data_IF_312085223229
#
_entry.id   IF_312085223229
#
_cell.length_a   1.000
_cell.length_b   1.000
_cell.length_c   1.000
_cell.angle_alpha   90.00
_cell.angle_beta   90.00
_cell.angle_gamma   90.00
#
_symmetry.space_group_name_H-M   'P 1'
#
loop_
_entity.id
_entity.type
_entity.pdbx_description
1 polymer ?
#
# COMPACT_ATOMS: atom_id res chain seq x y z
N UNK A 1 -19.23 6.93 7.70
CA UNK A 1 -19.35 5.80 7.05
C UNK A 1 -19.36 4.54 8.84
N UNK A 2 -19.00 5.38 9.81
CA UNK A 2 -18.55 4.50 10.91
C UNK A 2 -20.40 5.01 11.19
N UNK A 3 -20.77 6.43 11.23
CA UNK A 3 -22.82 5.91 11.38
C UNK A 3 -23.51 5.17 10.75
N UNK A 4 -22.86 4.84 9.60
CA UNK A 4 -24.30 4.38 8.32
C UNK A 4 -24.11 2.43 8.80
N UNK A 5 -22.37 2.09 9.27
CA UNK A 5 -22.18 0.64 10.14
C UNK A 5 -22.82 0.26 10.97
N UNK A 6 -23.20 1.45 12.09
CA UNK A 6 -24.01 1.64 13.28
C UNK A 6 -24.82 1.59 13.20
N UNK A 7 -25.75 2.11 12.37
CA UNK A 7 -26.99 2.10 12.18
C UNK A 7 -27.86 1.12 11.23
N UNK A 8 -26.68 0.25 10.79
CA UNK A 8 -27.05 -0.92 9.98
C UNK A 8 -27.10 -2.46 11.31
N UNK A 9 -26.01 -2.21 11.98
CA UNK A 9 -26.47 -2.90 13.15
C UNK A 9 -27.53 -2.60 13.86
N UNK A 10 -27.91 -1.46 14.58
CA UNK A 10 -28.96 -1.14 15.47
C UNK A 10 -30.30 -1.41 14.69
N UNK A 11 -30.17 -1.16 13.20
CA UNK A 11 -31.69 -1.45 12.61
C UNK A 11 -31.44 -3.09 11.99
N UNK A 12 -31.02 -4.36 12.79
CA UNK A 12 -30.86 -5.33 12.33
C UNK A 12 -30.70 -5.99 10.89
N UNK A 13 -29.69 -4.78 10.39
CA UNK A 13 -29.51 -5.14 8.45
C UNK A 13 -28.89 -5.45 8.68
N UNK A 14 -27.40 -5.58 9.46
CA UNK A 14 -26.30 -6.16 10.09
C UNK A 14 -26.78 -7.10 11.15
N UNK A 15 -26.60 -8.33 10.83
CA UNK A 15 -26.98 -9.41 12.59
C UNK A 15 -25.90 -9.42 13.30
N UNK A 16 -26.21 -9.42 14.60
CA UNK A 16 -25.27 -9.63 15.58
C UNK A 16 -24.11 -10.85 15.19
N UNK A 17 -24.24 -11.92 14.99
CA UNK A 17 -23.71 -13.02 14.77
C UNK A 17 -22.85 -12.77 13.85
N UNK A 18 -22.84 -12.44 12.65
CA UNK A 18 -22.60 -11.46 11.32
C UNK A 18 -21.34 -10.21 11.82
N UNK A 19 -22.05 -9.69 13.31
CA UNK A 19 -21.21 -8.15 13.42
C UNK A 19 -19.93 -8.89 13.97
N UNK A 20 -20.56 -10.04 15.03
CA UNK A 20 -19.27 -10.84 16.09
C UNK A 20 -18.34 -11.40 15.16
N UNK A 21 -18.34 -11.74 14.33
CA UNK A 21 -17.48 -12.34 13.62
C UNK A 21 -16.54 -11.50 12.68
N UNK A 22 -17.16 -10.45 11.74
CA UNK A 22 -16.55 -9.63 11.70
C UNK A 22 -15.36 -8.87 12.27
N UNK A 23 -15.94 -8.36 13.72
CA UNK A 23 -15.18 -7.76 14.99
C UNK A 23 -13.97 -8.98 14.83
N UNK A 24 -13.79 -9.87 15.31
CA UNK A 24 -13.03 -11.13 15.35
C UNK A 24 -12.17 -11.29 13.86
N UNK A 25 -12.34 -10.96 12.88
CA UNK A 25 -11.64 -10.90 11.88
C UNK A 25 -10.61 -9.67 11.95
N UNK A 26 -11.14 -8.57 12.41
CA UNK A 26 -10.85 -7.07 12.09
C UNK A 26 -10.02 -5.94 12.94
N UNK A 27 -10.36 -6.59 14.23
CA UNK A 27 -10.09 -5.64 15.24
C UNK A 27 -8.40 -6.48 15.16
N UNK A 28 -8.43 -7.59 14.98
CA UNK A 28 -6.64 -8.02 14.91
C UNK A 28 -5.51 -6.80 13.69
N UNK A 29 -6.50 -6.73 12.64
CA UNK A 29 -5.86 -6.07 11.09
C UNK A 29 -5.90 -4.41 12.03
N UNK A 30 -6.93 -4.14 12.41
CA UNK A 30 -6.92 -2.49 12.74
C UNK A 30 -5.78 -2.20 13.61
N UNK A 31 -5.63 -3.29 15.07
CA UNK A 31 -4.78 -2.95 15.84
C UNK A 31 -3.12 -3.10 14.99
N UNK A 32 -3.14 -3.99 14.06
CA UNK A 32 -2.18 -3.60 13.39
C UNK A 32 -1.39 -2.67 12.79
N UNK A 33 -2.86 -1.89 11.87
CA UNK A 33 -3.01 -0.37 11.27
C UNK A 33 -2.45 0.49 12.47
N UNK A 34 -2.92 0.48 13.57
CA UNK A 34 -2.83 1.45 14.86
C UNK A 34 -0.94 1.49 14.79
N UNK A 35 -0.40 0.22 15.15
CA UNK A 35 0.59 -0.32 15.94
C UNK A 35 1.95 0.37 14.26
N UNK A 36 1.68 -0.16 13.11
CA UNK A 36 2.46 0.44 12.24
C UNK A 36 2.74 1.92 11.53
N UNK A 37 1.20 2.77 12.31
CA UNK A 37 1.09 3.83 11.67
C UNK A 37 1.93 5.00 12.78
N UNK A 38 2.17 4.58 13.92
CA UNK A 38 2.94 4.40 15.38
C UNK A 38 4.14 4.61 15.01
N UNK A 39 4.92 3.28 14.63
CA UNK A 39 6.18 3.01 14.85
C UNK A 39 6.93 4.34 13.28
N UNK A 40 5.59 4.31 12.06
CA UNK A 40 5.98 5.19 11.09
C UNK A 40 6.14 6.09 11.41
N UNK A 41 5.58 6.68 11.73
CA UNK A 41 5.14 8.43 12.34
C UNK A 41 6.89 8.26 13.43
N UNK A 42 6.90 7.79 14.71
CA UNK A 42 8.14 7.89 15.23
C UNK A 42 9.76 7.45 14.39
N UNK A 43 9.86 6.75 13.75
CA UNK A 43 10.48 6.55 12.87
C UNK A 43 11.07 7.71 11.93
N UNK A 44 9.88 8.28 11.29
CA UNK A 44 9.82 9.54 10.67
C UNK A 44 10.79 10.78 11.20
N UNK A 45 9.75 10.88 12.57
CA UNK A 45 10.46 11.64 13.34
C UNK A 45 11.50 11.58 14.07
N UNK A 46 12.56 10.33 14.30
CA UNK A 46 13.56 10.13 14.30
C UNK A 46 14.52 10.73 13.13
N UNK A 47 13.92 11.12 11.74
CA UNK A 47 15.14 11.15 10.99
C UNK A 47 14.91 10.46 10.05
N UNK A 48 15.15 8.61 10.58
CA UNK A 48 15.08 8.18 9.32
C UNK A 48 15.18 7.91 7.78
N UNK A 49 14.05 8.42 7.43
CA UNK A 49 13.50 8.52 5.84
C UNK A 49 14.25 9.79 5.41
N UNK A 50 14.25 10.86 5.82
CA UNK A 50 15.79 11.95 5.81
C UNK A 50 17.03 11.74 5.76
N UNK A 51 17.84 10.82 6.66
CA UNK A 51 18.85 10.17 6.42
C UNK A 51 19.23 9.18 5.72
N UNK A 52 18.30 8.29 5.36
CA UNK A 52 18.38 7.16 3.99
C UNK A 52 18.18 8.10 2.47
N UNK A 53 17.16 8.88 2.52
CA UNK A 53 17.03 10.05 1.38
C UNK A 53 18.37 10.68 0.70
N UNK A 54 18.82 11.44 1.66
CA UNK A 54 19.90 12.20 1.77
C UNK A 54 21.47 11.01 1.19
N UNK A 55 21.24 10.20 2.06
CA UNK A 55 22.42 9.11 1.29
C UNK A 55 22.07 8.12 0.28
N UNK A 56 20.89 8.38 0.14
CA UNK A 56 20.38 7.88 -1.58
C UNK A 56 20.88 9.01 -2.89
N UNK A 57 20.76 10.30 -2.18
CA UNK A 57 21.29 11.07 -3.49
C UNK A 57 22.75 11.28 -3.49
N UNK A 58 23.53 11.19 -2.23
CA UNK A 58 25.14 10.86 -2.34
C UNK A 58 25.44 9.68 -3.25
N UNK A 59 24.61 8.35 -3.08
CA UNK A 59 24.98 7.15 -4.43
C UNK A 59 24.48 7.46 -4.97
N UNK A 60 23.75 8.16 -5.44
CA UNK A 60 23.30 8.64 -6.95
C UNK A 60 24.42 9.01 -8.12
N UNK A 61 25.45 9.54 -7.34
CA UNK A 61 26.86 10.35 -7.92
C UNK A 61 26.41 11.35 -8.70
N UNK A 62 25.76 11.79 -8.50
CA UNK A 62 24.98 13.02 -9.61
C UNK A 62 24.25 12.77 -10.96
N UNK A 63 24.02 11.31 -10.92
CA UNK A 63 23.37 10.90 -12.20
C UNK A 63 21.51 10.62 -12.11
N UNK A 64 20.86 11.46 -12.59
CA UNK A 64 19.56 11.48 -12.62
C UNK A 64 18.86 9.85 -12.59
N UNK A 65 19.21 9.27 -13.35
CA UNK A 65 18.84 7.69 -13.50
C UNK A 65 19.23 7.18 -12.44
N UNK A 66 20.23 6.76 -12.15
CA UNK A 66 20.65 6.25 -10.86
C UNK A 66 20.38 5.98 -9.86
N UNK A 67 19.41 8.03 -9.47
CA UNK A 67 19.27 8.58 -8.60
C UNK A 67 17.86 7.93 -8.72
N UNK A 68 16.84 7.66 -9.56
CA UNK A 68 15.52 7.59 -9.65
C UNK A 68 15.72 5.77 -9.46
N UNK A 69 16.28 4.86 -9.82
CA UNK A 69 16.66 3.67 -9.38
C UNK A 69 16.52 3.23 -7.82
N UNK A 70 17.24 4.72 -7.57
CA UNK A 70 17.46 4.67 -5.70
C UNK A 70 16.13 4.64 -5.46
N UNK A 71 15.32 5.58 -6.15
CA UNK A 71 14.23 5.93 -5.60
C UNK A 71 13.17 5.16 -5.61
N UNK A 72 13.51 4.28 -7.07
CA UNK A 72 12.18 2.85 -6.90
C UNK A 72 12.49 2.04 -6.08
N UNK A 73 14.04 1.92 -5.49
CA UNK A 73 14.36 0.50 -4.36
C UNK A 73 13.70 1.12 -3.14
N UNK A 74 14.07 2.55 -2.57
CA UNK A 74 13.28 2.94 -1.57
C UNK A 74 11.74 2.66 -1.91
N UNK A 75 11.27 3.30 -2.61
CA UNK A 75 9.48 3.49 -3.01
C UNK A 75 8.99 1.63 -2.63
N UNK A 76 9.92 0.89 -3.51
CA UNK A 76 9.33 -0.49 -3.03
C UNK A 76 9.60 -1.06 -2.03
N UNK A 77 10.31 -0.91 -1.26
CA UNK A 77 11.36 -1.41 0.00
C UNK A 77 9.98 -0.82 1.13
N UNK A 78 9.70 0.57 1.17
CA UNK A 78 8.52 0.93 2.15
C UNK A 78 7.48 0.57 1.58
N UNK A 79 6.93 0.33 0.34
CA UNK A 79 5.51 0.07 0.31
C UNK A 79 5.43 -1.66 0.56
N UNK A 80 6.46 -2.58 0.41
CA UNK A 80 6.36 -4.02 0.25
C UNK A 80 6.40 -4.28 2.01
N UNK A 81 7.54 -3.35 2.61
CA UNK A 81 7.45 -3.57 4.10
C UNK A 81 6.81 -2.99 5.65
N UNK A 82 6.32 -1.69 5.22
CA UNK A 82 5.73 -0.46 5.99
C UNK A 82 4.30 -0.39 5.47
N UNK A 83 4.04 0.09 3.92
CA UNK A 83 2.60 0.12 4.11
C UNK A 83 2.77 0.60 2.45
N UNK A 84 1.41 0.76 1.45
CA UNK A 84 1.19 2.14 0.67
C UNK A 84 1.25 3.48 1.33
N UNK A 85 0.71 3.23 2.29
CA UNK A 85 0.37 4.73 2.75
C UNK A 85 1.37 5.56 3.48
N UNK A 86 2.36 4.84 3.69
CA UNK A 86 3.91 4.97 4.38
C UNK A 86 4.64 5.61 3.45
N UNK A 87 4.61 4.77 2.11
CA UNK A 87 5.66 5.54 1.00
C UNK A 87 4.91 6.80 -0.11
N UNK A 88 3.40 6.48 0.67
CA UNK A 88 2.62 8.29 -0.24
C UNK A 88 2.95 9.66 0.32
N UNK A 89 2.76 9.11 1.96
CA UNK A 89 2.87 10.29 2.64
C UNK A 89 4.61 10.78 3.27
N UNK A 90 5.44 9.38 3.57
CA UNK A 90 6.72 10.02 4.03
C UNK A 90 7.55 10.00 2.89
N UNK A 91 7.43 8.79 2.07
CA UNK A 91 8.40 8.15 0.87
C UNK A 91 8.41 9.93 -0.23
N UNK A 92 7.05 10.02 -0.42
CA UNK A 92 6.85 10.89 -2.17
C UNK A 92 7.52 12.38 -1.55
N UNK A 93 7.26 13.10 -0.69
CA UNK A 93 8.00 13.99 -0.30
C UNK A 93 9.66 14.44 -0.14
N UNK A 94 10.00 13.69 0.58
CA UNK A 94 11.68 13.31 0.25
C UNK A 94 11.97 13.32 -0.88
N UNK A 95 11.51 12.22 -1.71
CA UNK A 95 12.23 11.80 -3.38
C UNK A 95 11.71 12.90 -4.08
N UNK A 96 10.72 13.80 -3.89
CA UNK A 96 10.18 14.97 -4.37
C UNK A 96 11.05 16.01 -4.14
N UNK A 97 10.65 16.48 -2.93
CA UNK A 97 11.97 17.77 -2.54
C UNK A 97 13.13 16.98 -3.31
N UNK A 98 13.90 16.04 -2.86
CA UNK A 98 15.52 15.97 -3.35
C UNK A 98 15.18 16.43 -4.95
N UNK A 99 14.31 16.11 -5.79
CA UNK A 99 14.14 16.16 -7.09
C UNK A 99 13.96 17.71 -7.37
N UNK A 100 13.70 18.34 -6.64
CA UNK A 100 13.30 19.69 -6.77
C UNK A 100 14.93 20.46 -6.73
N UNK A 101 15.48 20.05 -5.37
CA UNK A 101 16.62 20.53 -4.69
C UNK A 101 17.65 20.72 -5.66
N UNK A 102 17.43 19.09 -6.67
CA UNK A 102 18.49 18.98 -7.71
C UNK A 102 18.11 19.99 -8.83
N UNK A 103 17.15 20.16 -8.79
CA UNK A 103 16.60 20.79 -9.92
C UNK A 103 16.70 20.07 -10.96
N UNK A 104 15.65 19.11 -11.12
CA UNK A 104 15.13 18.06 -11.98
C UNK A 104 13.68 17.67 -11.89
N UNK A 105 13.28 17.53 -13.10
CA UNK A 105 11.71 17.65 -13.01
C UNK A 105 11.31 16.74 -12.11
N UNK A 106 10.75 16.96 -10.80
CA UNK A 106 10.08 16.42 -9.99
C UNK A 106 9.00 15.02 -10.51
N UNK A 107 7.94 15.52 -11.63
CA UNK A 107 6.95 14.89 -11.86
C UNK A 107 7.35 12.77 -12.10
N UNK A 108 8.78 12.81 -12.43
CA UNK A 108 8.87 11.28 -12.52
C UNK A 108 8.83 10.42 -11.55
N UNK A 109 9.57 11.57 -10.32
CA UNK A 109 9.64 10.70 -9.09
C UNK A 109 7.98 10.63 -8.34
N UNK A 110 7.24 11.33 -8.34
CA UNK A 110 6.38 11.94 -8.07
C UNK A 110 5.14 10.63 -8.44
N UNK A 111 5.48 10.54 -9.65
CA UNK A 111 4.55 9.09 -10.09
C UNK A 111 5.05 8.07 -9.85
N UNK A 112 6.57 7.59 -10.16
CA UNK A 112 6.96 6.48 -9.42
C UNK A 112 6.43 6.33 -8.27
N UNK A 113 6.50 7.21 -6.95
CA UNK A 113 6.33 6.96 -5.54
C UNK A 113 4.80 6.19 -5.56
N UNK A 114 4.05 7.27 -6.00
CA UNK A 114 2.50 6.84 -5.93
C UNK A 114 2.05 5.56 -6.92
N UNK A 115 2.52 5.31 -8.19
CA UNK A 115 2.67 3.97 -8.87
C UNK A 115 2.97 2.59 -7.97
N UNK A 116 3.99 2.76 -7.62
CA UNK A 116 4.63 1.76 -6.87
C UNK A 116 4.26 1.36 -5.12
N UNK A 117 3.65 2.25 -4.72
CA UNK A 117 3.16 2.37 -3.89
C UNK A 117 1.68 1.89 -3.34
N UNK A 118 0.81 1.97 -4.97
CA UNK A 118 -0.22 0.80 -5.33
C UNK A 118 0.18 -0.32 -5.52
N UNK A 119 1.23 -0.30 -6.58
CA UNK A 119 1.27 -1.48 -7.31
C UNK A 119 2.37 -2.63 -6.68
N UNK A 120 3.47 -1.82 -5.64
CA UNK A 120 4.46 -3.09 -5.44
C UNK A 120 3.78 -3.70 -3.84
N UNK A 121 2.63 -3.08 -3.65
CA UNK A 121 1.68 -3.54 -2.23
C UNK A 121 1.34 -4.85 -2.10
N UNK A 122 1.33 -5.69 -3.51
CA UNK A 122 0.89 -7.47 -3.34
C UNK A 122 1.92 -8.15 -2.67
N UNK A 123 3.04 -8.07 -2.74
CA UNK A 123 3.87 -8.93 -2.20
C UNK A 123 3.66 -9.04 -0.96
N UNK A 124 3.34 -8.61 0.23
CA UNK A 124 3.49 -8.96 1.81
C UNK A 124 2.23 -8.25 2.35
N UNK A 125 1.87 -9.22 3.01
CA UNK A 125 0.23 -9.12 3.97
C UNK A 125 0.53 -7.49 4.70
N UNK A 126 1.49 -7.12 5.41
CA UNK A 126 1.12 -6.11 5.57
C UNK A 126 1.50 -5.02 4.88
N UNK A 127 1.64 -4.56 3.37
CA UNK A 127 2.08 -3.82 2.88
C UNK A 127 0.65 -3.24 2.23
N UNK A 128 -0.41 -4.04 2.57
CA UNK A 128 -1.68 -3.30 2.15
C UNK A 128 -2.94 -4.31 3.08
N UNK A 129 -3.76 -3.46 3.33
CA UNK A 129 -4.66 -3.54 4.19
C UNK A 129 -6.14 -4.70 3.58
N UNK A 130 -5.92 -4.91 2.63
CA UNK A 130 -6.27 -6.02 1.75
C UNK A 130 -5.73 -7.07 1.33
N UNK A 131 -4.34 -7.00 1.58
CA UNK A 131 -3.76 -8.42 1.59
C UNK A 131 -3.68 -8.94 3.04
N UNK A 132 -3.74 -7.77 4.03
CA UNK A 132 -4.13 -8.90 5.09
C UNK A 132 -5.08 -9.46 5.92
N UNK A 133 -6.22 -8.83 5.15
CA UNK A 133 -7.43 -9.48 5.27
C UNK A 133 -7.54 -10.96 4.52
N UNK A 134 -7.29 -10.83 3.04
CA UNK A 134 -6.93 -12.13 2.38
C UNK A 134 -6.26 -12.95 2.56
N UNK A 135 -5.15 -12.69 3.21
CA UNK A 135 -4.01 -13.74 4.06
C UNK A 135 -4.43 -13.99 5.61
N UNK A 136 -5.62 -13.37 6.28
CA UNK A 136 -6.37 -13.99 7.31
C UNK A 136 -7.30 -14.99 6.81
N UNK A 137 -7.95 -14.58 5.72
CA UNK A 137 -9.11 -15.51 5.07
C UNK A 137 -8.66 -16.80 4.66
N UNK A 138 -7.56 -16.85 4.15
CA UNK A 138 -6.98 -18.23 3.40
C UNK A 138 -6.11 -18.47 4.15
N UNK A 139 -5.84 -18.33 5.42
CA UNK A 139 -5.32 -19.03 6.64
C UNK A 139 -3.95 -19.18 6.26
N UNK A 140 -2.81 -18.56 5.76
CA UNK A 140 -1.70 -18.41 4.78
C UNK A 140 -0.98 -17.87 5.97
N UNK A 141 0.38 -18.57 5.71
CA UNK A 141 1.72 -17.99 6.88
C UNK A 141 1.93 -16.98 5.55
N UNK A 142 2.67 -15.44 6.02
CA UNK A 142 3.38 -14.75 4.87
C UNK A 142 4.15 -14.76 4.24
N UNK A 143 4.51 -15.95 4.38
CA UNK A 143 5.59 -16.51 3.43
C UNK A 143 4.94 -17.34 2.31
N UNK A 144 3.84 -18.16 2.80
CA UNK A 144 3.00 -19.04 1.94
C UNK A 144 2.45 -18.15 0.85
N UNK A 145 1.49 -16.66 1.49
CA UNK A 145 0.99 -15.30 0.80
C UNK A 145 2.03 -15.07 -0.02
N UNK A 146 3.43 -14.73 0.46
CA UNK A 146 4.37 -13.69 -0.90
C UNK A 146 4.56 -15.27 -2.02
N UNK A 147 4.59 -16.50 -1.85
CA UNK A 147 4.59 -17.37 -2.76
C UNK A 147 3.76 -17.18 -3.77
N UNK A 148 2.38 -17.75 -3.14
CA UNK A 148 1.42 -17.44 -4.02
C UNK A 148 1.51 -16.10 -5.03
N UNK A 149 2.03 -15.01 -4.45
CA UNK A 149 1.71 -13.79 -4.79
C UNK A 149 2.98 -13.01 -6.19
N UNK A 150 4.02 -14.27 -5.75
CA UNK A 150 5.29 -13.63 -5.69
C UNK A 150 5.98 -12.67 -7.35
N UNK A 151 4.92 -13.33 -8.87
CA UNK A 151 5.21 -13.31 -9.79
C UNK A 151 4.28 -12.13 -10.11
N UNK A 152 3.07 -12.09 -10.20
CA UNK A 152 2.42 -11.08 -10.13
C UNK A 152 2.79 -9.74 -9.83
N UNK A 153 3.20 -9.49 -8.47
CA UNK A 153 3.99 -8.69 -7.81
C UNK A 153 5.61 -8.32 -8.77
N UNK A 154 5.84 -9.03 -8.82
CA UNK A 154 7.39 -8.77 -9.71
C UNK A 154 6.80 -8.34 -11.03
N UNK A 155 5.48 -8.48 -11.58
CA UNK A 155 5.18 -7.71 -12.94
C UNK A 155 4.56 -6.32 -12.31
N UNK A 156 3.53 -6.44 -11.32
CA UNK A 156 3.19 -5.04 -10.86
C UNK A 156 4.32 -4.06 -10.45
N UNK A 157 5.22 -4.39 -10.11
CA UNK A 157 6.61 -3.47 -10.12
C UNK A 157 7.26 -3.04 -10.94
N UNK A 158 7.93 -4.33 -11.84
CA UNK A 158 8.62 -3.74 -13.66
C UNK A 158 8.00 -3.29 -14.94
N UNK A 159 6.35 -3.29 -14.64
CA UNK A 159 5.31 -3.50 -16.17
C UNK A 159 5.56 -1.67 -15.99
N UNK A 160 5.10 -0.86 -14.47
CA UNK A 160 4.83 0.38 -13.80
C UNK A 160 6.24 0.85 -14.22
N UNK A 161 7.42 0.65 -13.68
CA UNK A 161 8.83 1.10 -13.91
C UNK A 161 9.16 1.44 -15.48
N UNK A 162 8.87 0.20 -16.43
CA UNK A 162 9.01 -0.15 -17.69
C UNK A 162 8.73 1.32 -18.25
N UNK A 163 6.97 1.54 -18.55
CA UNK A 163 6.29 2.81 -18.89
C UNK A 163 6.74 4.05 -18.24
N UNK A 164 7.22 3.99 -16.74
CA UNK A 164 7.48 5.49 -16.37
C UNK A 164 8.79 5.56 -16.95
N UNK A 165 9.54 4.78 -17.02
CA UNK A 165 11.18 5.19 -17.54
C UNK A 165 11.05 5.21 -19.40
N UNK A 166 10.26 4.71 -20.42
CA UNK A 166 9.59 4.88 -21.41
C UNK A 166 9.36 6.43 -21.93
N UNK A 167 8.12 7.01 -20.94
CA UNK A 167 7.82 8.12 -20.61
C UNK A 167 8.48 9.01 -20.37
N UNK A 168 9.48 8.64 -19.66
CA UNK A 168 10.68 10.21 -19.30
C UNK A 168 12.17 9.76 -19.02
N UNK A 169 12.38 9.19 -20.31
CA UNK A 169 13.55 8.44 -20.70
C UNK A 169 14.64 9.82 -20.52
N UNK A 170 14.14 10.96 -21.43
CA UNK A 170 14.89 12.02 -21.63
C UNK A 170 15.09 13.05 -20.35
N UNK A 171 13.83 12.94 -19.39
CA UNK A 171 14.11 13.69 -17.94
C UNK A 171 15.12 13.05 -17.54
N UNK A 172 15.17 11.56 -17.60
CA UNK A 172 15.88 11.16 -16.53
C UNK A 172 17.46 10.87 -16.75
N UNK A 173 17.82 11.54 -18.17
CA UNK A 173 19.13 11.41 -18.56
C UNK A 173 20.24 12.07 -18.25
N UNK A 174 19.65 13.19 -17.20
CA UNK A 174 20.69 14.20 -17.02
C UNK A 174 21.50 13.87 -16.02
N UNK A 175 21.92 14.89 -15.53
CA UNK A 175 23.37 15.01 -14.19
C UNK A 175 22.45 16.08 -13.18
N UNK A 176 22.69 16.02 -11.67
CA UNK A 176 22.03 17.07 -10.77
C UNK A 176 23.58 17.25 -9.91
N UNK A 177 23.26 19.02 -9.41
CA UNK A 177 24.91 18.93 -8.49
C UNK A 177 24.49 18.22 -7.31
N UNK A 178 25.55 17.35 -6.66
CA UNK A 178 25.45 16.87 -5.31
C UNK A 178 25.49 18.13 -4.05
N UNK A 179 24.33 17.56 -3.33
CA UNK A 179 24.51 18.65 -1.84
C UNK A 179 24.97 17.78 -1.11
N UNK A 180 25.64 18.72 0.58
CA UNK A 180 25.90 18.34 1.59
C UNK A 180 25.12 17.34 1.86
N UNK A 181 25.40 16.01 2.64
CA UNK A 181 24.60 15.40 3.72
C UNK A 181 24.29 16.07 5.04
N UNK A 182 23.53 16.82 5.34
CA UNK A 182 22.82 17.23 6.72
C UNK A 182 22.86 16.13 8.24
N UNK A 183 23.43 16.45 9.04
CA UNK A 183 23.91 15.85 10.27
C UNK A 183 22.64 15.54 10.97
N UNK A 184 22.28 13.73 11.50
CA UNK A 184 20.95 14.08 12.03
C UNK A 184 21.04 14.51 13.41
N UNK A 185 19.92 15.10 13.94
CA UNK A 185 19.99 15.87 15.57
C UNK A 185 20.10 15.11 16.22
N UNK A 186 19.93 13.79 16.12
CA UNK A 186 19.64 12.65 17.72
C UNK A 186 20.20 11.83 17.22
N UNK A 187 21.40 11.10 17.36
CA UNK A 187 21.82 9.73 16.74
C UNK A 187 21.29 8.81 17.45
N UNK A 188 21.06 9.15 18.78
CA UNK A 188 20.58 7.85 19.72
C UNK A 188 19.16 7.13 19.34
N UNK A 189 18.63 8.58 19.15
CA UNK A 189 17.15 8.63 18.23
C UNK A 189 17.24 7.59 16.99
N UNK A 190 17.86 8.03 16.35
CA UNK A 190 17.96 7.62 14.92
C UNK A 190 18.47 5.85 14.87
N UNK A 191 19.56 5.55 15.34
CA UNK A 191 20.16 4.50 15.49
C UNK A 191 19.26 3.33 16.45
N UNK A 192 18.51 3.92 17.27
CA UNK A 192 17.82 3.23 18.11
C UNK A 192 16.70 3.00 17.10
N UNK A 193 15.61 3.57 16.58
CA UNK A 193 14.42 3.48 15.63
C UNK A 193 15.05 2.51 14.14
N UNK A 194 15.85 3.03 13.87
CA UNK A 194 16.80 2.05 13.11
C UNK A 194 16.69 0.55 13.54
N UNK A 195 17.22 0.69 14.74
CA UNK A 195 17.71 -1.05 14.73
C UNK A 195 16.16 -1.74 15.34
N UNK A 196 14.83 -0.66 15.07
CA UNK A 196 13.89 -1.45 15.76
C UNK A 196 13.22 -2.14 14.18
N UNK A 197 13.54 -1.00 13.19
CA UNK A 197 13.14 -1.27 11.93
C UNK A 197 13.49 -2.55 11.59
N UNK A 198 15.41 -2.65 11.34
CA UNK A 198 15.57 -3.91 10.82
C UNK A 198 15.31 -5.25 11.80
N UNK A 199 14.86 -5.47 12.76
CA UNK A 199 14.47 -6.03 13.41
C UNK A 199 12.70 -6.55 13.24
N UNK A 200 12.00 -5.18 13.22
CA UNK A 200 11.15 -5.20 12.73
C UNK A 200 10.62 -6.51 10.89
N UNK A 201 11.00 -5.95 10.37
CA UNK A 201 11.26 -6.66 8.95
C UNK A 201 10.83 -8.23 9.11
N UNK A 202 12.20 -8.45 9.44
CA UNK A 202 12.43 -10.32 9.64
C UNK A 202 11.09 -10.84 10.31
N UNK A 203 10.76 -10.03 11.79
CA UNK A 203 9.62 -9.84 12.55
C UNK A 203 8.12 -10.57 11.54
N UNK A 204 8.43 -9.44 10.77
CA UNK A 204 6.73 -9.54 9.99
C UNK A 204 6.88 -10.63 9.00
N UNK A 205 7.54 -11.50 9.06
CA UNK A 205 8.05 -12.50 7.78
C UNK A 205 8.04 -14.03 8.56
N UNK A 206 8.37 -13.86 10.13
CA UNK A 206 8.67 -14.79 10.74
C UNK A 206 7.58 -15.71 10.69
N UNK A 207 6.01 -15.26 10.73
CA UNK A 207 5.08 -16.17 11.08
C UNK A 207 4.46 -15.78 12.31
N UNK A 208 4.92 -15.26 12.85
CA UNK A 208 4.14 -14.40 14.03
C UNK A 208 3.34 -13.83 13.44
N UNK A 209 2.01 -13.64 14.52
CA UNK A 209 1.03 -12.94 13.67
C UNK A 209 1.13 -11.61 13.91
N UNK A 210 1.26 -10.44 12.73
CA UNK A 210 1.64 -9.16 12.44
C UNK A 210 1.63 -8.31 13.35
N UNK A 211 0.60 -7.94 13.88
CA UNK A 211 -0.04 -7.53 15.30
C UNK A 211 0.91 -7.38 16.50
N UNK A 212 1.11 -8.40 17.12
CA UNK A 212 2.17 -8.63 17.82
C UNK A 212 3.78 -8.19 17.59
N UNK A 213 4.17 -8.40 16.32
CA UNK A 213 5.47 -7.97 15.98
C UNK A 213 5.45 -6.22 15.55
N UNK A 214 4.54 -5.13 15.57
CA UNK A 214 4.41 -4.39 15.39
C UNK A 214 3.66 -3.33 16.60
N UNK A 215 3.20 -4.06 17.60
CA UNK A 215 2.59 -3.75 18.58
C UNK A 215 4.33 -3.56 19.35
N UNK A 216 4.88 -4.82 19.33
CA UNK A 216 6.17 -4.81 20.27
C UNK A 216 7.14 -3.84 19.88
N UNK A 217 7.38 -3.22 18.52
CA UNK A 217 7.93 -2.70 18.15
C UNK A 217 7.60 -0.87 18.17
N UNK A 218 6.31 -0.65 18.59
CA UNK A 218 5.65 0.43 18.57
C UNK A 218 5.87 0.98 20.52
N UNK A 219 5.72 -0.68 21.27
CA UNK A 219 5.75 -0.49 22.43
C UNK A 219 7.23 0.13 22.71
N UNK A 220 8.32 -0.63 22.25
CA UNK A 220 9.47 -0.18 22.11
C UNK A 220 10.03 1.18 21.92
N UNK A 221 10.07 1.46 20.53
CA UNK A 221 9.86 3.06 20.25
C UNK A 221 8.82 3.90 21.11
N UNK A 222 7.65 4.16 21.47
CA UNK A 222 7.03 4.76 22.59
C UNK A 222 7.71 4.89 23.78
N UNK A 223 7.92 3.59 24.38
CA UNK A 223 9.40 3.79 25.48
C UNK A 223 10.68 4.74 25.31
N UNK A 224 11.56 4.70 23.95
CA UNK A 224 12.17 5.16 24.11
C UNK A 224 11.62 7.03 23.38
N UNK A 225 11.08 6.88 23.39
CA UNK A 225 10.58 8.54 23.00
C UNK A 225 10.06 9.37 24.23
N UNK A 226 9.11 8.73 25.26
CA UNK A 226 9.10 9.01 26.27
C UNK A 226 10.10 9.22 27.15
N UNK A 227 11.23 8.15 26.73
CA UNK A 227 12.64 8.80 27.77
C UNK A 227 13.24 10.02 27.18
N UNK A 228 13.47 10.07 25.66
CA UNK A 228 14.26 11.46 24.91
C UNK A 228 13.98 12.13 24.32
N UNK A 229 12.55 12.10 24.05
CA UNK A 229 11.61 13.56 23.24
C UNK A 229 10.12 12.99 23.31
N UNK A 230 9.76 13.40 24.88
CA UNK A 230 7.75 12.96 25.06
C UNK A 230 7.25 14.74 23.95
N UNK A 231 7.86 15.51 23.38
CA UNK A 231 6.92 16.08 22.92
C UNK A 231 7.30 16.03 21.51
N UNK A 232 7.79 15.01 20.87
CA UNK A 232 7.64 14.44 19.57
C UNK A 232 5.84 13.46 19.85
N UNK A 233 5.76 13.49 20.64
CA UNK A 233 4.12 11.83 20.94
C UNK A 233 3.56 13.00 20.81
N UNK A 234 2.24 12.37 19.96
CA UNK A 234 1.23 13.60 19.57
C UNK A 234 -0.12 12.13 19.31
N UNK A 235 -1.55 12.48 19.81
CA UNK A 235 -2.16 12.05 19.22
C UNK A 235 -2.50 12.05 17.93
N UNK A 236 -2.13 12.65 17.14
CA UNK A 236 -2.19 12.66 15.23
C UNK A 236 -1.37 11.39 15.12
N UNK A 237 -0.39 10.91 15.60
CA UNK A 237 -0.02 10.02 15.46
C UNK A 237 -0.81 8.24 14.65
N UNK A 238 -1.67 8.76 15.62
CA UNK A 238 -3.06 7.38 15.69
C UNK A 238 -4.03 8.07 14.43
N UNK A 239 -4.05 6.64 13.46
CA UNK A 239 -4.89 7.38 12.27
C UNK A 239 -6.54 7.02 12.37
N UNK A 240 -6.98 7.88 13.29
CA UNK A 240 -8.44 8.09 13.56
C UNK A 240 -9.45 8.02 12.55
N UNK A 241 -9.07 8.83 11.44
CA UNK A 241 -9.76 9.03 10.49
C UNK A 241 -10.12 7.90 9.77
N UNK A 242 -9.29 7.18 9.27
CA UNK A 242 -8.74 5.76 8.29
C UNK A 242 -9.40 4.98 9.36
N UNK A 243 -9.30 4.85 10.66
CA UNK A 243 -9.60 3.60 11.50
C UNK A 243 -11.19 3.62 11.41
N UNK A 244 -11.53 5.30 11.40
CA UNK A 244 -13.53 5.66 12.17
C UNK A 244 -14.17 4.85 10.55
N UNK A 245 -13.29 5.27 9.27
CA UNK A 245 -13.71 4.83 7.89
C UNK A 245 -13.79 3.43 7.65
N UNK A 246 -12.84 3.16 7.64
CA UNK A 246 -12.48 1.59 7.57
C UNK A 246 -13.44 0.63 8.42
N UNK A 247 -13.91 0.98 9.81
CA UNK A 247 -14.72 0.02 10.68
C UNK A 247 -16.12 0.62 10.21
N UNK A 248 -16.47 1.57 10.11
CA UNK A 248 -17.86 2.04 9.07
C UNK A 248 -18.20 1.17 8.03
N UNK A 249 -17.15 1.48 7.06
CA UNK A 249 -17.00 0.36 5.73
C UNK A 249 -17.25 -0.96 5.82
N UNK A 250 -16.46 -1.70 7.11
CA UNK A 250 -16.54 -3.15 7.14
C UNK A 250 -17.85 -3.68 7.61
N UNK A 251 -18.57 -2.51 8.46
CA UNK A 251 -19.90 -3.01 8.67
C UNK A 251 -21.01 -2.30 7.63
N UNK A 252 -20.87 -1.82 7.30
CA UNK A 252 -21.28 -1.35 5.87
C UNK A 252 -21.67 -2.26 4.63
N UNK A 253 -20.41 -3.02 4.35
CA UNK A 253 -20.14 -4.14 3.29
C UNK A 253 -20.87 -5.22 3.87
N UNK A 254 -20.52 -5.59 5.20
CA UNK A 254 -21.26 -6.59 5.70
C UNK A 254 -22.60 -7.36 5.76
N UNK A 255 -23.52 -5.97 6.09
CA UNK A 255 -24.70 -6.11 6.18
C UNK A 255 -25.22 -6.13 4.76
N UNK A 256 -24.56 -5.26 3.33
CA UNK A 256 -24.57 -6.01 2.68
C UNK A 256 -24.53 -7.24 1.64
N UNK A 257 -23.56 -7.65 2.04
CA UNK A 257 -23.21 -9.04 2.06
C UNK A 257 -24.52 -9.99 2.84
N UNK A 258 -24.59 -9.93 4.01
CA UNK A 258 -25.97 -10.36 4.64
C UNK A 258 -27.40 -10.50 3.92
N UNK A 259 -27.37 -9.36 3.34
CA UNK A 259 -29.15 -9.04 2.24
C UNK A 259 -28.53 -9.05 1.01
N UNK A 260 -27.87 -10.44 0.39
CA UNK A 260 -27.58 -10.44 -0.43
C UNK A 260 -26.47 -10.20 -1.99
N UNK A 261 -25.78 -9.07 -1.48
CA UNK A 261 -24.45 -8.77 -2.25
C UNK A 261 -23.81 -9.40 -3.16
N UNK A 262 -23.24 -10.72 -2.33
CA UNK A 262 -22.55 -11.98 -2.74
C UNK A 262 -23.46 -12.77 -3.74
N UNK A 263 -24.68 -13.20 -3.30
CA UNK A 263 -25.40 -13.38 -4.59
C UNK A 263 -25.47 -12.86 -5.94
N UNK A 264 -26.03 -11.39 -5.68
CA UNK A 264 -25.41 -10.33 -7.19
C UNK A 264 -24.42 -10.89 -8.02
N UNK A 265 -22.83 -10.59 -6.95
CA UNK A 265 -21.86 -10.50 -7.24
C UNK A 265 -21.47 -12.00 -8.08
N UNK A 266 -21.80 -12.87 -7.81
CA UNK A 266 -21.65 -14.41 -7.69
C UNK A 266 -21.84 -14.59 -9.29
N UNK A 267 -23.05 -14.12 -9.94
CA UNK A 267 -23.68 -13.77 -11.38
C UNK A 267 -22.68 -13.22 -12.34
N UNK A 268 -21.85 -12.43 -12.04
CA UNK A 268 -21.28 -11.17 -12.74
C UNK A 268 -19.59 -11.55 -12.80
N UNK A 269 -19.03 -12.15 -11.84
CA UNK A 269 -17.49 -12.91 -11.04
C UNK A 269 -17.17 -13.64 -12.62
N UNK A 270 -18.27 -14.69 -13.08
CA UNK A 270 -17.85 -15.99 -13.51
C UNK A 270 -17.13 -17.00 -12.27
N UNK A 271 -16.67 -18.48 -12.71
CA UNK A 271 -16.28 -19.06 -11.89
C UNK A 271 -14.97 -19.92 -12.48
N UNK A 272 -14.33 -20.61 -11.27
CA UNK A 272 -13.48 -21.53 -11.71
C UNK A 272 -12.37 -20.79 -11.61
N UNK A 273 -11.27 -21.07 -12.20
CA UNK A 273 -9.74 -21.06 -12.24
C UNK A 273 -8.99 -20.70 -13.36
N UNK A 274 -9.76 -20.92 -14.92
CA UNK A 274 -8.65 -20.64 -15.73
C UNK A 274 -8.74 -19.12 -16.09
N UNK A 275 -7.85 -19.13 -17.02
CA UNK A 275 -7.15 -17.29 -17.23
C UNK A 275 -8.38 -16.88 -17.85
N UNK A 276 -9.44 -16.73 -18.40
CA UNK A 276 -10.52 -16.45 -18.40
C UNK A 276 -11.32 -15.41 -17.67
N UNK A 277 -11.57 -16.79 -16.78
CA UNK A 277 -11.99 -15.90 -15.27
C UNK A 277 -11.42 -15.43 -14.40
N UNK A 278 -10.29 -16.01 -14.30
CA UNK A 278 -8.91 -14.83 -13.12
C UNK A 278 -8.86 -13.41 -14.09
N UNK A 279 -9.17 -13.56 -15.08
CA UNK A 279 -9.03 -11.90 -15.74
C UNK A 279 -10.12 -11.42 -15.38
N UNK A 280 -11.10 -11.85 -15.60
CA UNK A 280 -12.79 -11.16 -15.43
C UNK A 280 -12.96 -10.90 -14.10
N UNK A 281 -12.37 -11.62 -13.11
CA UNK A 281 -12.48 -11.31 -12.03
C UNK A 281 -11.48 -10.43 -11.38
N UNK A 282 -9.89 -9.99 -11.97
CA UNK A 282 -9.11 -9.31 -11.55
C UNK A 282 -9.45 -7.43 -12.30
N UNK A 283 -9.86 -8.10 -13.83
CA UNK A 283 -10.98 -6.44 -13.90
C UNK A 283 -11.82 -5.79 -13.31
N UNK A 284 -12.63 -7.07 -12.82
CA UNK A 284 -13.47 -5.99 -11.87
C UNK A 284 -12.92 -5.61 -11.27
N UNK A 285 -12.40 -6.41 -10.25
CA UNK A 285 -11.49 -6.19 -9.00
C UNK A 285 -11.39 -4.33 -9.29
N UNK A 286 -10.48 -4.14 -10.58
CA UNK A 286 -9.86 -3.42 -11.18
C UNK A 286 -10.79 -1.52 -11.08
N UNK A 287 -11.52 -2.38 -11.81
CA UNK A 287 -13.01 -1.63 -12.47
C UNK A 287 -13.86 -0.79 -11.34
N UNK A 288 -13.83 -1.84 -9.67
CA UNK A 288 -14.56 -1.61 -8.43
C UNK A 288 -13.85 -0.48 -7.92
N UNK A 289 -12.49 -1.24 -7.70
CA UNK A 289 -11.18 0.25 -7.08
C UNK A 289 -11.49 1.54 -7.78
N UNK A 290 -11.34 1.46 -9.29
CA UNK A 290 -11.44 2.86 -9.37
C UNK A 290 -12.87 3.64 -9.53
N UNK A 291 -13.81 2.93 -9.36
CA UNK A 291 -15.08 3.35 -9.11
C UNK A 291 -15.33 4.22 -7.60
N UNK A 292 -15.02 3.23 -6.84
CA UNK A 292 -15.51 3.62 -5.36
C UNK A 292 -14.04 3.69 -4.39
N UNK A 293 -13.23 2.75 -4.24
CA UNK A 293 -11.87 2.72 -3.72
C UNK A 293 -11.61 1.29 -3.76
N UNK A 294 -10.25 1.01 -3.58
CA UNK A 294 -9.11 -0.21 -3.37
C UNK A 294 -10.00 -1.29 -2.16
N UNK A 295 -9.49 -0.80 -1.39
CA UNK A 295 -10.94 -1.43 -0.03
C UNK A 295 -12.02 -1.68 0.04
N UNK A 296 -13.19 -1.09 -0.33
CA UNK A 296 -14.66 -1.65 -0.36
C UNK A 296 -14.85 -2.31 -1.58
N UNK A 297 -14.13 -1.88 -2.62
CA UNK A 297 -13.69 -2.91 -3.53
C UNK A 297 -13.12 -4.41 -3.29
N UNK A 298 -12.48 -4.94 -2.85
CA UNK A 298 -12.18 -5.63 -1.93
C UNK A 298 -12.63 -6.66 -1.10
N UNK A 299 -13.49 -5.87 -0.30
CA UNK A 299 -14.77 -6.41 0.50
C UNK A 299 -15.82 -6.85 0.40
N UNK A 300 -15.90 -6.08 -0.91
CA UNK A 300 -17.22 -6.08 -1.84
C UNK A 300 -17.19 -7.75 -2.86
N UNK A 301 -16.18 -7.79 -3.35
CA UNK A 301 -15.70 -9.27 -3.94
C UNK A 301 -15.18 -10.12 -3.26
N UNK A 302 -14.08 -9.94 -2.04
CA UNK A 302 -14.10 -10.94 -0.94
C UNK A 302 -14.73 -12.16 -1.14
N UNK A 303 -15.65 -12.40 -0.84
CA UNK A 303 -16.50 -13.65 -0.88
C UNK A 303 -16.83 -14.65 -1.59
N UNK A 304 -16.75 -13.52 -3.34
CA UNK A 304 -16.36 -14.43 -4.52
C UNK A 304 -15.30 -14.94 -4.91
N UNK A 305 -13.94 -14.98 -4.37
CA UNK A 305 -12.80 -15.16 -4.51
C UNK A 305 -12.40 -16.63 -3.50
N UNK A 306 -13.66 -17.56 -3.93
CA UNK A 306 -13.71 -18.76 -3.10
C UNK A 306 -12.58 -19.98 -3.28
N UNK A 307 -11.48 -19.48 -3.66
CA UNK A 307 -10.09 -20.52 -3.61
C UNK A 307 -8.63 -19.49 -3.77
N UNK A 308 -7.52 -19.97 -3.16
CA UNK A 308 -6.47 -18.91 -3.48
C UNK A 308 -6.33 -18.21 -4.00
N UNK A 309 -5.98 -19.13 -5.37
CA UNK A 309 -5.87 -18.35 -6.58
C UNK A 309 -6.87 -17.17 -7.36
N UNK A 310 -8.02 -17.36 -7.37
CA UNK A 310 -9.22 -16.52 -7.45
C UNK A 310 -9.12 -15.50 -6.73
N UNK A 311 -8.28 -15.87 -5.32
CA UNK A 311 -8.49 -14.25 -4.40
C UNK A 311 -7.61 -13.90 -4.99
N UNK A 312 -6.59 -14.61 -4.87
CA UNK A 312 -4.98 -13.39 -5.47
C UNK A 312 -5.48 -12.97 -6.67
N UNK A 313 -6.04 -13.30 -7.60
CA UNK A 313 -6.39 -12.63 -8.85
C UNK A 313 -7.06 -11.46 -8.52
N UNK A 314 -8.41 -11.48 -7.74
CA UNK A 314 -9.23 -10.41 -6.83
C UNK A 314 -7.79 -9.53 -6.37
N UNK A 315 -7.21 -9.70 -5.70
CA UNK A 315 -6.23 -8.94 -4.97
C UNK A 315 -4.85 -8.24 -5.78
N UNK A 316 -4.59 -8.62 -7.30
CA UNK A 316 -4.43 -8.12 -8.91
C UNK A 316 -5.11 -7.02 -9.09
N UNK A 317 -6.60 -7.79 -9.28
CA UNK A 317 -7.16 -6.39 -9.75
C UNK A 317 -6.90 -4.85 -8.73
N UNK A 318 -7.63 -5.22 -8.02
CA UNK A 318 -7.66 -4.03 -6.38
C UNK A 318 -6.49 -3.39 -5.97
N UNK A 319 -5.26 -4.23 -6.28
CA UNK A 319 -4.07 -3.55 -5.96
C UNK A 319 -3.26 -3.04 -6.74
N UNK A 320 -3.16 -3.49 -8.32
CA UNK A 320 -2.47 -2.91 -9.44
C UNK A 320 -3.54 -2.08 -10.04
N UNK A 321 -4.39 -2.21 -9.89
CA UNK A 321 -5.97 -1.50 -10.56
C UNK A 321 -5.81 -0.04 -10.25
N UNK A 322 -5.75 0.23 -9.23
CA UNK A 322 -6.04 1.83 -8.59
C UNK A 322 -5.16 2.96 -9.07
N UNK A 323 -4.74 3.16 -9.98
CA UNK A 323 -3.84 3.79 -10.99
C UNK A 323 -4.82 5.05 -11.49
N UNK A 324 -6.10 4.73 -11.90
CA UNK A 324 -6.60 5.85 -12.90
C UNK A 324 -7.41 6.64 -12.16
N UNK A 325 -8.17 6.42 -11.24
CA UNK A 325 -8.56 7.89 -10.71
C UNK A 325 -8.16 8.33 -9.83
N UNK A 326 -7.98 9.55 -8.83
CA UNK A 326 -7.09 10.16 -7.35
C UNK A 326 -8.42 9.22 -6.44
N UNK A 327 -9.12 8.89 -6.65
CA UNK A 327 -9.86 8.15 -5.20
C UNK A 327 -9.77 6.85 -5.10
N UNK A 328 -9.42 6.13 -6.17
CA UNK A 328 -9.40 4.67 -6.53
C UNK A 328 -7.88 4.25 -5.27
N UNK A 329 -7.37 4.84 -4.65
CA UNK A 329 -6.98 4.36 -3.57
C UNK A 329 -6.35 5.94 -2.07
N UNK A 330 -6.41 5.26 -1.18
CA UNK A 330 -6.32 6.12 0.06
C UNK A 330 -4.85 6.58 -0.46
N UNK A 331 -3.90 5.97 -0.60
CA UNK A 331 -2.52 6.32 -0.59
C UNK A 331 -1.79 7.48 -1.56
N UNK A 332 -3.31 7.31 -3.12
CA UNK A 332 -3.20 8.06 -3.89
C UNK A 332 -3.66 9.73 -3.83
N UNK A 333 -4.53 9.95 -3.06
CA UNK A 333 -5.06 10.92 -2.13
C UNK A 333 -4.01 12.15 -1.09
N UNK A 334 -3.60 10.83 -0.21
CA UNK A 334 -2.42 11.47 0.31
C UNK A 334 -1.05 12.24 0.14
N UNK A 335 -1.02 11.14 -1.01
CA UNK A 335 0.01 11.34 -2.15
C UNK A 335 0.08 12.66 -2.95
N UNK A 336 -1.39 13.09 -3.30
CA UNK A 336 -1.49 14.13 -3.83
C UNK A 336 -1.65 15.22 -3.15
N UNK A 337 -2.13 15.13 -1.63
CA UNK A 337 -2.02 16.29 -0.63
C UNK A 337 -0.54 16.56 0.00
N UNK A 338 -0.02 15.65 -0.11
CA UNK A 338 1.87 15.80 0.02
C UNK A 338 2.33 16.58 -1.11
N UNK A 339 2.01 16.40 -2.65
CA UNK A 339 2.57 17.01 -3.69
C UNK A 339 1.91 18.35 -3.84
N UNK A 340 1.10 18.99 -3.02
CA UNK A 340 0.28 20.60 -2.91
C UNK A 340 0.85 21.10 -2.24
N UNK A 341 1.87 20.82 -0.66
CA UNK A 341 2.43 21.36 -0.09
C UNK A 341 3.66 21.91 -0.59
N UNK A 342 4.18 20.82 -1.51
CA UNK A 342 5.57 21.21 -2.23
C UNK A 342 5.11 22.17 -3.57
N UNK A 343 3.81 22.59 -3.92
CA UNK A 343 3.09 23.26 -4.97
C UNK A 343 3.97 22.16 -6.47
N UNK A 344 3.30 21.08 -6.22
CA UNK A 344 3.69 20.32 -7.43
C UNK A 344 2.16 19.77 -7.82
N UNK A 345 2.02 20.40 -9.20
CA UNK A 345 0.28 20.24 -10.06
C UNK A 345 0.23 18.86 -10.60
N UNK A 346 -0.58 18.42 -10.29
CA UNK A 346 -0.94 17.22 -11.34
C UNK A 346 -2.33 17.10 -12.54
N UNK A 347 -1.61 16.87 -13.68
CA UNK A 347 -2.88 17.38 -14.44
C UNK A 347 -3.86 15.86 -14.52
N UNK A 348 -4.91 15.94 -13.68
CA UNK A 348 -5.60 14.29 -13.24
C UNK A 348 -6.00 13.89 -14.90
N UNK A 349 -5.93 14.71 -15.37
CA UNK A 349 -6.57 13.82 -17.22
C UNK A 349 -5.22 13.10 -17.75
N UNK A 350 -4.19 13.87 -17.42
CA UNK A 350 -3.09 13.04 -17.48
C UNK A 350 -2.39 11.67 -16.90
N UNK A 351 -2.72 11.63 -15.96
CA UNK A 351 -2.54 11.07 -14.72
C UNK A 351 -3.48 9.94 -15.17
N UNK A 352 -4.66 9.73 -15.53
CA UNK A 352 -5.93 9.11 -15.67
C UNK A 352 -5.45 8.35 -16.76
N UNK A 353 -4.68 8.77 -17.56
CA UNK A 353 -4.44 8.67 -19.25
C UNK A 353 -3.80 7.64 -19.12
N UNK A 354 -2.40 7.60 -18.62
CA UNK A 354 -1.73 7.33 -17.97
C UNK A 354 -1.68 5.74 -17.09
N UNK A 355 -2.55 5.84 -16.11
CA UNK A 355 -2.32 5.14 -15.11
C UNK A 355 -3.67 4.17 -16.14
N UNK A 356 -4.57 4.42 -16.75
CA UNK A 356 -5.34 3.24 -17.71
C UNK A 356 -4.51 2.74 -18.03
N UNK A 357 -3.72 3.57 -18.70
CA UNK A 357 -2.28 2.50 -19.87
C UNK A 357 -1.42 1.53 -19.06
N UNK A 358 -1.27 1.83 -18.05
CA UNK A 358 -0.57 1.02 -17.14
C UNK A 358 -1.30 0.23 -16.38
N UNK A 359 -2.84 0.12 -16.26
CA UNK A 359 -3.66 -0.88 -15.77
C UNK A 359 -3.86 -1.78 -16.84
N UNK A 360 -4.24 -1.38 -18.04
CA UNK A 360 -4.20 -2.63 -19.36
C UNK A 360 -3.47 -3.30 -19.45
N UNK A 361 -2.11 -2.62 -19.12
CA UNK A 361 -0.93 -3.79 -19.21
C UNK A 361 -1.16 -4.75 -18.10
N UNK A 362 -0.39 -3.91 -17.02
CA UNK A 362 -0.27 -4.15 -15.82
C UNK A 362 -0.69 -5.77 -15.47
N UNK A 363 -2.29 -5.70 -15.11
CA UNK A 363 -3.25 -6.03 -14.62
C UNK A 363 -3.43 -7.78 -15.05
N UNK A 364 -3.34 -7.54 -16.40
CA UNK A 364 -3.88 -8.61 -17.74
C UNK A 364 -2.09 -9.79 -17.32
N UNK A 365 -1.08 -8.63 -17.38
CA UNK A 365 0.51 -9.49 -17.69
C UNK A 365 0.81 -10.22 -15.79
N UNK A 366 0.34 -9.55 -14.78
CA UNK A 366 -0.24 -10.03 -13.37
C UNK A 366 -0.78 -11.46 -13.25
N UNK A 367 -2.14 -11.19 -14.20
CA UNK A 367 -2.93 -12.40 -13.81
C UNK A 367 -2.51 -13.78 -14.82
N UNK A 368 -2.07 -13.30 -15.33
CA UNK A 368 -0.95 -14.27 -16.49
C UNK A 368 -0.07 -15.08 -15.80
N UNK A 369 0.95 -13.96 -15.14
CA UNK A 369 1.88 -14.82 -14.50
C UNK A 369 1.47 -15.34 -13.06
N UNK A 370 0.24 -14.99 -12.15
CA UNK A 370 -0.38 -15.98 -11.45
C UNK A 370 -0.65 -17.47 -11.97
N UNK A 371 -1.10 -17.21 -13.00
CA UNK A 371 -2.05 -18.44 -13.90
C UNK A 371 -0.33 -19.80 -14.10
N UNK A 372 0.19 -19.40 -14.53
CA UNK A 372 1.56 -20.07 -14.90
C UNK A 372 2.11 -20.37 -13.92
N UNK A 373 2.34 -19.46 -13.08
CA UNK A 373 3.17 -20.30 -11.56
C UNK A 373 1.92 -21.10 -10.90
N UNK A 374 0.81 -21.11 -11.04
CA UNK A 374 0.07 -21.74 -10.05
C UNK A 374 0.06 -23.23 -10.95
N UNK A 375 0.56 -23.78 -12.05
CA UNK A 375 0.44 -25.05 -12.35
C UNK A 375 -1.18 -25.11 -13.28
N UNK A 376 -2.27 -24.25 -13.44
CA UNK A 376 -3.08 -24.14 -13.69
C UNK A 376 -3.31 -24.53 -15.19
N UNK A 377 -2.41 -25.59 -15.74
CA UNK A 377 -2.61 -25.46 -17.63
C UNK A 377 -3.23 -26.88 -17.98
#
# INVERSE_FOLDING_TARGET
MLAAGTAALLTGLLPWPAFQELAGRTVPVLTFVVAMSLVTEMVDDAGLFRVVTERLAALGRGRVSLLWLLAIGLATVSTVFLSLDTTAVLVTPVVVLLAIHARIPPLPFALTTVWLANTASLLLPVSNLTNLLAQDRLNLSPAAFAGLVWAPALVGILVPIGLLWLAFRKDLAGRYPQQPVHRAQDLVLLYSASGVMVLLLPALVSGVPVQFSAMAAAAVLLGLFLWRRRSALRWSMVPWRPLMLTSGLFMVVEALHANGLTRFLSGITGSGEGLPALLQLAGLGAGAANAVNNLPAYLALEPVGDSPVRLAALLIGVNLGPLVTPWASLATLLWHERLRTLNVEIRWGGFAAAGLAAVVLTVPLAVVALWLTTGMH
#
